data_IF_360927530679
#
_entry.id   IF_360927530679
#
_cell.length_a   1.000
_cell.length_b   1.000
_cell.length_c   1.000
_cell.angle_alpha   90.00
_cell.angle_beta   90.00
_cell.angle_gamma   90.00
#
_symmetry.space_group_name_H-M   'P 1'
#
loop_
_entity.id
_entity.type
_entity.pdbx_description
1 polymer ?
#
# COMPACT_ATOMS: atom_id res chain seq x y z
N UNK A 1 -10.31 15.10 21.58
CA UNK A 1 -9.71 14.75 20.59
C UNK A 1 -10.40 14.57 19.58
N UNK A 2 -10.06 15.33 18.47
CA UNK A 2 -10.59 15.07 17.27
C UNK A 2 -10.07 14.04 16.65
N UNK A 3 -10.83 13.13 16.64
CA UNK A 3 -9.91 11.63 15.62
C UNK A 3 -10.38 12.46 14.04
N UNK A 4 -9.36 13.00 13.56
CA UNK A 4 -9.05 13.51 11.77
C UNK A 4 -9.29 11.99 10.96
N UNK A 5 -10.42 11.68 11.38
CA UNK A 5 -10.57 10.43 9.72
C UNK A 5 -10.02 11.02 9.03
N UNK A 6 -9.10 10.87 8.46
CA UNK A 6 -8.31 11.29 7.20
C UNK A 6 -9.52 10.55 5.66
N UNK A 7 -10.47 11.18 6.10
CA UNK A 7 -11.39 10.95 5.01
C UNK A 7 -10.60 10.74 3.06
N UNK A 8 -9.39 10.90 2.95
CA UNK A 8 -8.98 11.04 1.62
C UNK A 8 -8.06 10.01 1.59
N UNK A 9 -7.78 9.38 2.85
CA UNK A 9 -6.67 7.95 2.48
C UNK A 9 -7.69 6.49 1.61
N UNK A 10 -7.58 6.11 0.98
CA UNK A 10 -8.36 5.08 0.23
C UNK A 10 -8.10 3.93 1.50
N UNK A 11 -9.11 3.05 1.77
CA UNK A 11 -9.20 1.86 2.35
C UNK A 11 -8.24 1.08 2.00
N UNK A 12 -7.18 0.43 3.16
CA UNK A 12 -5.89 -0.41 2.67
C UNK A 12 -6.42 -1.53 2.07
N UNK A 13 -5.71 -2.16 0.74
CA UNK A 13 -6.26 -3.66 0.55
C UNK A 13 -6.56 -4.50 1.51
N UNK A 14 -7.65 -5.40 1.18
CA UNK A 14 -7.79 -6.52 2.09
C UNK A 14 -6.81 -7.50 1.74
N UNK A 15 -6.57 -8.35 3.02
CA UNK A 15 -5.40 -9.58 2.79
C UNK A 15 -5.85 -10.23 1.73
N UNK A 16 -7.54 -10.52 1.58
CA UNK A 16 -7.41 -11.95 0.56
C UNK A 16 -7.21 -11.13 -1.02
N UNK A 17 -7.48 -9.78 -1.23
CA UNK A 17 -6.65 -8.91 -2.49
C UNK A 17 -5.34 -9.10 -2.65
N UNK A 18 -4.76 -8.60 -1.45
CA UNK A 18 -2.99 -9.17 -1.11
C UNK A 18 -2.41 -10.36 -1.54
N UNK A 19 -2.98 -11.32 -1.23
CA UNK A 19 -3.00 -12.99 -1.90
C UNK A 19 -3.65 -13.10 -3.28
N UNK A 20 -4.06 -12.53 -3.58
CA UNK A 20 -4.76 -12.86 -4.94
C UNK A 20 -3.62 -11.54 -5.77
N UNK A 21 -3.32 -10.73 -5.79
CA UNK A 21 -2.13 -10.09 -6.68
C UNK A 21 -0.75 -10.62 -6.14
N UNK A 22 -0.72 -11.30 -5.37
CA UNK A 22 0.68 -12.41 -4.92
C UNK A 22 0.89 -13.50 -5.84
N UNK A 23 -0.62 -13.90 -6.41
CA UNK A 23 -0.86 -15.27 -6.63
C UNK A 23 0.29 -15.99 -6.05
N UNK A 24 1.21 -16.84 -6.98
CA UNK A 24 1.94 -18.45 -6.95
C UNK A 24 3.20 -17.73 -5.33
N UNK A 25 3.19 -16.02 -5.20
CA UNK A 25 4.02 -15.75 -4.56
C UNK A 25 3.33 -16.26 -2.86
N UNK A 26 2.13 -16.08 -2.51
CA UNK A 26 1.36 -16.05 -1.78
C UNK A 26 1.52 -17.38 -1.31
N UNK A 27 1.92 -18.52 -2.33
CA UNK A 27 2.13 -19.99 -1.63
C UNK A 27 2.83 -19.85 -0.25
N UNK A 28 2.00 -20.89 0.51
CA UNK A 28 3.18 -21.03 2.14
C UNK A 28 3.00 -19.51 2.91
N UNK A 29 2.71 -18.44 2.25
CA UNK A 29 2.75 -17.62 3.08
C UNK A 29 1.64 -17.36 4.39
N UNK A 30 1.70 -17.29 5.66
CA UNK A 30 0.35 -17.26 6.13
C UNK A 30 -0.11 -15.69 6.47
N UNK A 31 -1.37 -15.27 7.74
CA UNK A 31 -1.51 -14.49 6.98
C UNK A 31 -1.01 -13.34 7.22
N UNK A 32 0.17 -13.57 8.53
CA UNK A 32 0.81 -12.49 9.48
C UNK A 32 2.07 -12.14 8.27
N UNK A 33 2.42 -13.37 7.44
CA UNK A 33 3.49 -12.78 6.23
C UNK A 33 2.71 -11.71 5.07
N UNK A 34 1.32 -12.12 4.32
CA UNK A 34 0.73 -11.22 3.98
C UNK A 34 0.11 -10.02 4.02
N UNK A 35 0.06 -9.49 5.58
CA UNK A 35 -0.14 -8.43 6.36
C UNK A 35 0.63 -7.85 6.53
N UNK A 36 1.76 -8.23 6.34
CA UNK A 36 3.38 -7.10 6.52
C UNK A 36 3.68 -7.17 5.24
N UNK A 37 3.93 -7.93 4.18
CA UNK A 37 3.62 -7.69 2.95
C UNK A 37 2.58 -6.10 2.50
N UNK A 38 1.28 -6.56 2.80
CA UNK A 38 0.85 -5.73 2.39
C UNK A 38 0.55 -4.17 2.73
N UNK A 39 1.03 -4.03 4.04
CA UNK A 39 1.62 -2.92 5.06
C UNK A 39 2.74 -1.87 4.13
N UNK A 40 3.72 -2.98 3.96
CA UNK A 40 4.72 -2.37 3.35
C UNK A 40 4.89 -2.07 2.10
N UNK A 41 3.69 -2.65 1.07
CA UNK A 41 3.29 -2.19 -0.39
C UNK A 41 2.44 -0.84 -0.54
N UNK A 42 1.63 -0.75 0.53
CA UNK A 42 1.10 0.34 0.38
C UNK A 42 2.16 1.59 1.13
N UNK A 43 3.28 1.50 1.94
CA UNK A 43 4.02 2.59 2.15
C UNK A 43 4.51 2.72 1.04
N UNK A 44 5.37 2.08 0.12
CA UNK A 44 6.16 1.75 -0.99
C UNK A 44 4.92 2.32 -2.04
N UNK A 45 3.90 2.70 -2.42
CA UNK A 45 2.74 3.11 -3.34
C UNK A 45 2.95 4.96 -2.66
N UNK A 46 2.74 5.36 -1.78
CA UNK A 46 2.68 6.17 -0.76
C UNK A 46 3.84 7.26 -1.51
N UNK A 47 5.00 6.33 -1.30
CA UNK A 47 6.85 6.65 -1.69
C UNK A 47 7.18 7.02 -2.92
N UNK A 48 5.79 6.02 -3.54
CA UNK A 48 5.94 6.18 -5.67
C UNK A 48 5.43 7.50 -6.04
N UNK A 49 3.96 7.59 -5.32
CA UNK A 49 3.53 8.81 -5.63
C UNK A 49 4.17 10.00 -5.53
N UNK A 50 5.23 10.38 -4.34
CA UNK A 50 5.51 11.41 -3.82
C UNK A 50 6.90 11.80 -4.51
N UNK A 51 7.21 10.54 -5.19
CA UNK A 51 8.80 10.54 -5.91
C UNK A 51 8.02 11.33 -7.63
N UNK A 52 7.13 10.41 -8.14
CA UNK A 52 6.48 11.32 -8.96
C UNK A 52 6.04 12.29 -8.78
N UNK A 53 5.24 12.92 -8.05
CA UNK A 53 5.11 14.52 -7.76
C UNK A 53 6.22 15.39 -7.76
N UNK A 54 7.12 15.01 -6.73
CA UNK A 54 8.59 15.60 -6.84
C UNK A 54 9.25 15.49 -8.44
N UNK A 55 9.09 14.51 -9.28
CA UNK A 55 9.61 14.65 -11.19
C UNK A 55 8.84 15.70 -11.50
N UNK A 56 7.82 16.14 -11.34
CA UNK A 56 6.67 16.36 -12.22
C UNK A 56 7.15 18.06 -11.95
N UNK A 57 7.30 18.34 -10.20
CA UNK A 57 7.77 19.53 -10.15
C UNK A 57 8.94 20.44 -10.79
N UNK A 58 9.86 19.39 -11.13
CA UNK A 58 11.26 20.27 -11.51
C UNK A 58 11.49 20.12 -12.92
N UNK A 59 10.32 19.55 -13.75
CA UNK A 59 10.39 19.49 -15.36
C UNK A 59 9.58 21.26 -15.56
N UNK A 60 8.94 21.97 -14.67
CA UNK A 60 8.70 22.85 -15.04
C UNK A 60 9.11 24.06 -14.90
#
# INVERSE_FOLDING_TARGET
>A
MEEIISADAPDPISIDRCRELLGDEAAGLSDEQVDQIRRHAETMAHVLILVFMQDRSTVQ
#
